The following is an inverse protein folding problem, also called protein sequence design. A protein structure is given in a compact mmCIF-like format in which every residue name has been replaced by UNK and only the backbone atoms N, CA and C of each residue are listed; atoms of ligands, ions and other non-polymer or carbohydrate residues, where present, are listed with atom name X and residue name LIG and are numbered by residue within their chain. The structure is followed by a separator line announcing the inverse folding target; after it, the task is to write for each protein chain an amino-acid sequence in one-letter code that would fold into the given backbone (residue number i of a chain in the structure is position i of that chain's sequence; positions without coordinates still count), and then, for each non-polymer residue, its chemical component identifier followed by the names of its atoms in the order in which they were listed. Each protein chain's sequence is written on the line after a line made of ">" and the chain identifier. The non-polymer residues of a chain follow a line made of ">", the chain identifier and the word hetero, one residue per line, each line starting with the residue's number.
data_IF_802298890385
#
_entry.id   IF_802298890385
#
_cell.length_a   1.000
_cell.length_b   1.000
_cell.length_c   1.000
_cell.angle_alpha   90.00
_cell.angle_beta   90.00
_cell.angle_gamma   90.00
#
_symmetry.space_group_name_H-M   'P 1'
#
loop_
_entity.id
_entity.type
_entity.pdbx_description
1 polymer ?
#
# COMPACT_ATOMS: atom_id res chain seq x y z
N UNK A 1 -48.84 4.97 -57.33
CA UNK A 1 -47.56 4.45 -56.61
C UNK A 1 -46.80 5.49 -55.72
N UNK A 2 -47.17 4.53 -54.41
CA UNK A 2 -46.50 5.01 -53.17
C UNK A 2 -45.33 4.26 -53.04
N UNK A 3 -44.49 5.03 -53.17
CA UNK A 3 -43.23 4.55 -52.05
C UNK A 3 -43.17 4.34 -50.78
N UNK A 4 -43.52 2.91 -50.26
CA UNK A 4 -42.66 2.82 -49.02
C UNK A 4 -41.52 2.91 -48.28
N UNK A 5 -40.75 3.68 -47.82
CA UNK A 5 -39.56 4.20 -47.28
C UNK A 5 -39.79 3.79 -45.90
N UNK A 6 -39.00 2.38 -46.20
CA UNK A 6 -39.04 1.76 -44.60
C UNK A 6 -37.67 2.20 -44.04
N UNK A 7 -38.21 3.13 -43.28
CA UNK A 7 -37.17 3.94 -42.02
C UNK A 7 -36.53 2.68 -41.01
N UNK A 8 -35.23 1.69 -41.41
CA UNK A 8 -34.24 0.82 -40.83
C UNK A 8 -33.96 1.48 -39.30
N UNK A 9 -34.53 1.69 -37.90
CA UNK A 9 -34.09 1.93 -37.16
C UNK A 9 -33.01 1.23 -36.65
N UNK A 10 -31.73 1.57 -36.79
CA UNK A 10 -30.70 1.13 -36.14
C UNK A 10 -30.76 1.19 -34.67
N UNK A 11 -30.71 0.34 -33.74
CA UNK A 11 -31.38 -0.20 -32.46
C UNK A 11 -29.63 -0.11 -31.63
N UNK A 12 -28.31 1.20 -31.69
CA UNK A 12 -27.34 1.44 -31.32
C UNK A 12 -27.76 0.44 -29.61
N UNK A 13 -27.50 -0.36 -29.41
CA UNK A 13 -27.49 -1.19 -27.96
C UNK A 13 -26.23 -0.67 -27.82
N UNK A 14 -25.96 -0.07 -26.79
CA UNK A 14 -24.86 0.50 -26.07
C UNK A 14 -24.74 -0.08 -24.47
N UNK A 15 -23.84 -1.26 -24.86
CA UNK A 15 -23.60 -2.44 -23.99
C UNK A 15 -23.15 -1.56 -22.60
N UNK A 16 -23.10 -1.24 -21.84
CA UNK A 16 -22.59 -0.71 -20.40
C UNK A 16 -21.57 -2.07 -19.92
N UNK A 17 -20.70 -1.90 -20.46
CA UNK A 17 -19.66 -3.14 -19.48
C UNK A 17 -20.06 -2.60 -18.28
N UNK A 18 -20.60 -3.12 -17.22
CA UNK A 18 -20.00 -3.23 -15.93
C UNK A 18 -18.55 -3.62 -16.04
N UNK A 19 -17.63 -2.76 -15.92
CA UNK A 19 -16.21 -3.08 -15.29
C UNK A 19 -16.30 -3.54 -13.90
N UNK A 20 -16.22 -4.66 -14.12
CA UNK A 20 -15.86 -5.28 -12.59
C UNK A 20 -15.12 -4.28 -11.82
N UNK A 21 -14.59 -3.17 -11.27
CA UNK A 21 -13.28 -3.28 -10.61
C UNK A 21 -13.05 -3.93 -9.74
N UNK A 22 -11.90 -4.49 -10.60
CA UNK A 22 -10.89 -5.37 -9.68
C UNK A 22 -10.40 -4.66 -9.00
N UNK A 23 -10.40 -5.29 -7.52
CA UNK A 23 -9.71 -4.64 -6.25
C UNK A 23 -8.33 -4.55 -6.66
N UNK A 24 -7.51 -4.01 -6.91
CA UNK A 24 -5.98 -3.52 -7.42
C UNK A 24 -5.37 -4.23 -6.22
N UNK A 25 -4.69 -5.41 -6.36
CA UNK A 25 -3.56 -5.66 -5.34
C UNK A 25 -2.55 -4.61 -5.43
N UNK A 26 -2.74 -4.08 -4.59
CA UNK A 26 -1.26 -3.15 -4.13
C UNK A 26 -0.26 -3.76 -4.09
N UNK A 27 0.60 -3.04 -4.85
CA UNK A 27 2.27 -3.81 -5.42
C UNK A 27 2.98 -3.28 -4.09
N UNK A 28 3.61 -4.46 -3.19
CA UNK A 28 5.00 -3.53 -2.67
C UNK A 28 5.96 -4.61 -3.39
N UNK A 29 6.81 -3.16 -3.65
CA UNK A 29 8.35 -3.74 -4.34
C UNK A 29 9.82 -3.31 -3.62
N UNK A 30 10.77 -3.87 -3.80
CA UNK A 30 12.10 -3.41 -3.05
C UNK A 30 12.57 -2.39 -3.90
N UNK A 31 12.91 -1.31 -3.25
CA UNK A 31 13.84 -0.42 -3.73
C UNK A 31 15.40 -0.17 -3.16
N UNK A 32 15.96 0.25 -3.31
CA UNK A 32 17.49 0.32 -2.88
C UNK A 32 18.29 1.97 -3.25
N UNK A 33 18.46 2.60 -1.81
CA UNK A 33 19.08 4.02 -2.22
C UNK A 33 20.68 3.96 -1.53
N UNK A 34 21.33 4.33 -2.18
CA UNK A 34 22.59 5.18 -1.05
C UNK A 34 22.41 5.61 -0.07
N UNK A 35 23.17 5.12 0.91
CA UNK A 35 23.05 5.81 2.65
C UNK A 35 22.07 5.35 3.23
N UNK A 36 21.11 4.51 2.55
CA UNK A 36 19.73 3.51 3.01
C UNK A 36 19.94 2.45 2.54
N UNK A 37 20.22 1.92 2.06
CA UNK A 37 19.89 0.39 1.41
C UNK A 37 18.70 -0.23 0.97
N UNK A 38 18.41 -0.99 0.76
CA UNK A 38 17.22 -1.83 0.52
C UNK A 38 15.73 -1.58 1.43
N UNK A 39 14.96 -1.28 1.08
CA UNK A 39 13.47 -1.09 1.73
C UNK A 39 11.90 -1.26 0.79
N UNK A 40 11.44 -1.75 0.99
CA UNK A 40 9.72 -1.53 0.82
C UNK A 40 9.51 -0.23 0.82
N UNK A 41 8.64 -0.47 -0.30
CA UNK A 41 8.18 0.72 -1.09
C UNK A 41 6.74 0.21 -1.39
N UNK A 42 5.67 1.11 -1.68
CA UNK A 42 4.38 0.53 -2.36
C UNK A 42 4.44 0.86 -4.13
N UNK A 43 3.05 0.42 -4.48
CA UNK A 43 3.38 0.57 -6.32
C UNK A 43 3.89 1.76 -6.75
N UNK A 44 3.83 2.76 -5.91
CA UNK A 44 4.05 4.16 -6.63
C UNK A 44 5.08 4.57 -6.05
N UNK A 45 6.11 3.66 -5.21
CA UNK A 45 7.45 3.95 -5.20
C UNK A 45 7.36 4.87 -3.55
N UNK A 46 6.51 5.12 -2.86
CA UNK A 46 6.41 5.56 -1.52
C UNK A 46 6.64 4.61 -0.50
N UNK A 47 7.68 5.46 0.36
CA UNK A 47 8.72 4.29 1.43
C UNK A 47 7.58 3.74 2.18
N UNK A 48 7.63 2.64 2.91
CA UNK A 48 6.95 1.94 3.72
C UNK A 48 7.75 1.89 5.14
N UNK A 49 7.73 2.34 6.19
CA UNK A 49 8.24 2.40 7.47
C UNK A 49 7.56 1.69 8.40
N UNK A 50 8.69 1.39 9.54
CA UNK A 50 7.93 0.27 10.81
C UNK A 50 8.13 1.14 12.08
N UNK A 51 7.45 1.30 12.79
CA UNK A 51 7.62 1.67 14.10
C UNK A 51 8.20 1.07 15.46
N UNK A 52 9.38 1.26 15.89
CA UNK A 52 10.08 0.58 16.93
C UNK A 52 9.47 -0.02 18.26
N UNK A 53 8.22 0.96 18.74
CA UNK A 53 7.31 0.57 19.32
C UNK A 53 6.33 -0.54 19.45
N UNK A 54 6.46 -0.66 18.05
CA UNK A 54 5.32 -1.67 17.47
C UNK A 54 5.80 -2.85 17.96
N UNK A 55 4.81 -4.08 18.24
CA UNK A 55 5.21 -5.15 18.30
C UNK A 55 3.71 -5.98 16.84
N UNK A 56 4.25 -7.70 17.14
CA UNK A 56 3.25 -8.41 16.29
C UNK A 56 2.11 -8.01 16.02
N UNK A 57 1.45 -7.61 14.99
CA UNK A 57 -0.28 -7.47 15.43
C UNK A 57 -0.93 -6.22 16.80
N UNK A 58 0.14 -5.60 16.79
CA UNK A 58 -0.03 -4.46 17.50
C UNK A 58 0.79 -3.15 17.22
N UNK A 59 -0.24 -1.84 17.38
CA UNK A 59 0.04 -0.86 16.92
C UNK A 59 0.46 0.07 18.12
N UNK A 60 1.92 1.14 18.45
CA UNK A 60 1.35 1.96 19.43
C UNK A 60 1.65 3.54 18.63
N UNK A 61 0.92 3.66 17.74
CA UNK A 61 0.67 4.39 17.02
C UNK A 61 -0.43 5.10 16.84
N UNK A 62 -1.24 5.84 17.55
CA UNK A 62 -2.83 6.15 17.32
C UNK A 62 -2.53 7.79 17.56
N UNK A 63 -3.80 8.14 17.23
CA UNK A 63 -4.11 9.71 17.13
C UNK A 63 -3.46 10.90 16.49
N UNK A 64 -2.26 11.75 17.14
CA UNK A 64 -1.83 12.74 16.28
C UNK A 64 -0.23 11.75 16.01
N UNK A 65 -0.02 10.93 16.15
CA UNK A 65 0.96 9.99 15.48
C UNK A 65 0.83 9.22 14.40
N UNK A 66 -0.81 9.09 14.20
CA UNK A 66 -0.94 8.41 12.88
C UNK A 66 -1.48 9.67 11.89
N UNK A 67 -1.48 10.96 12.11
CA UNK A 67 -1.33 12.49 11.26
C UNK A 67 0.06 12.63 10.28
N UNK A 68 0.77 12.09 11.33
CA UNK A 68 2.14 12.44 10.75
C UNK A 68 2.62 11.16 10.13
N UNK A 69 2.32 9.74 10.40
CA UNK A 69 2.78 8.19 9.95
C UNK A 69 1.49 7.83 9.34
N UNK A 70 1.01 8.31 8.16
CA UNK A 70 -0.40 7.85 7.68
C UNK A 70 -0.42 5.85 7.44
N UNK A 71 -1.24 5.18 7.19
CA UNK A 71 -1.27 3.99 7.96
C UNK A 71 -1.17 3.76 6.25
N UNK A 72 -0.23 2.58 6.20
CA UNK A 72 -0.69 1.64 4.73
C UNK A 72 -1.41 0.40 5.37
N UNK A 73 -2.58 0.89 3.56
CA UNK A 73 -3.05 -0.66 3.83
C UNK A 73 -3.43 -0.78 2.21
N UNK A 74 -3.77 -2.36 2.16
CA UNK A 74 -4.39 -2.94 0.64
C UNK A 74 -4.76 -4.28 1.04
N UNK A 75 -5.73 -4.21 0.86
CA UNK A 75 -7.14 -5.57 0.61
C UNK A 75 -5.89 -6.58 0.20
N UNK A 76 -5.21 -7.01 -0.84
CA UNK A 76 -4.38 -8.05 -1.35
C UNK A 76 -2.95 -7.35 -1.10
N UNK A 77 -1.96 -7.98 -0.89
CA UNK A 77 -0.22 -7.21 -1.55
C UNK A 77 -0.14 -8.30 -2.57
N UNK A 78 0.41 -7.78 -3.84
CA UNK A 78 1.43 -8.38 -4.12
C UNK A 78 2.68 -8.06 -4.05
N UNK A 79 3.56 -9.41 -2.88
CA UNK A 79 5.15 -8.87 -2.64
C UNK A 79 5.72 -9.20 -3.82
N UNK A 80 7.74 -8.46 -3.37
CA UNK A 80 8.33 -8.75 -4.50
C UNK A 80 8.79 -9.99 -5.08
N UNK A 81 9.82 -10.28 -5.92
CA UNK A 81 10.12 -11.72 -6.30
C UNK A 81 10.09 -12.53 -5.23
N UNK A 82 11.32 -11.94 -4.07
CA UNK A 82 12.19 -12.53 -3.08
C UNK A 82 11.23 -12.55 -1.65
N UNK A 83 10.01 -12.23 -1.40
CA UNK A 83 9.01 -12.02 -0.45
C UNK A 83 7.75 -12.32 -0.75
N UNK A 84 7.72 -13.75 0.48
CA UNK A 84 5.99 -14.37 -0.37
C UNK A 84 4.97 -13.80 0.49
N UNK A 85 4.03 -13.07 -0.53
CA UNK A 85 3.11 -12.50 0.31
C UNK A 85 2.54 -13.20 1.38
N UNK A 86 2.59 -14.23 2.02
CA UNK A 86 2.61 -14.72 3.39
C UNK A 86 3.17 -14.15 4.32
N UNK A 87 4.08 -13.06 4.11
CA UNK A 87 4.78 -12.14 5.06
C UNK A 87 3.57 -10.86 4.98
N UNK A 88 2.89 -10.61 4.43
CA UNK A 88 1.53 -9.43 4.87
C UNK A 88 0.49 -10.13 5.46
N UNK A 89 0.62 -9.34 6.28
CA UNK A 89 -1.10 -9.47 6.63
C UNK A 89 -1.63 -8.35 7.21
N UNK A 90 -3.09 -8.52 7.65
CA UNK A 90 -3.82 -7.31 8.24
C UNK A 90 -4.21 -7.23 9.82
N UNK A 91 -3.81 -6.09 10.31
CA UNK A 91 -4.31 -5.66 11.39
C UNK A 91 -5.95 -4.88 11.77
N UNK A 92 -6.40 -5.08 12.11
CA UNK A 92 -8.00 -4.46 12.94
C UNK A 92 -7.18 -4.07 14.42
N UNK A 93 -7.27 -2.25 13.39
CA UNK A 93 -6.72 -1.35 14.80
C UNK A 93 -8.04 -1.56 15.77
N UNK A 94 -7.07 -0.93 17.01
CA UNK A 94 -8.57 -0.18 17.91
C UNK A 94 -9.76 0.47 17.64
N UNK A 95 -9.07 1.31 16.39
CA UNK A 95 -9.99 2.50 16.01
C UNK A 95 -11.22 1.87 14.75
N UNK A 96 -10.96 0.55 14.17
CA UNK A 96 -11.58 -0.33 13.90
C UNK A 96 -11.04 0.26 12.43
N UNK A 97 -9.71 0.74 12.04
CA UNK A 97 -9.33 1.07 10.96
C UNK A 97 -8.46 0.08 10.36
N UNK A 98 -8.53 -0.86 9.13
CA UNK A 98 -7.51 -1.67 8.70
C UNK A 98 -6.17 -1.37 8.63
N UNK A 99 -4.58 -1.66 8.79
CA UNK A 99 -3.55 -1.49 8.06
C UNK A 99 -2.97 -2.79 8.15
N UNK A 100 -1.97 -2.69 6.85
CA UNK A 100 -1.28 -4.13 6.11
C UNK A 100 -0.09 -4.12 7.44
N UNK A 101 0.50 -5.19 7.66
CA UNK A 101 1.54 -5.37 8.46
C UNK A 101 2.64 -6.29 7.38
N UNK A 102 3.71 -6.45 8.00
CA UNK A 102 4.95 -7.17 7.53
C UNK A 102 5.77 -7.69 8.30
N UNK A 103 5.28 -8.90 8.62
CA UNK A 103 5.85 -10.28 9.39
C UNK A 103 5.46 -10.31 10.61
N UNK A 104 4.40 -9.26 10.93
CA UNK A 104 3.26 -8.75 11.95
C UNK A 104 3.19 -7.53 12.50
N UNK A 105 4.59 -6.92 11.92
CA UNK A 105 4.20 -5.48 11.88
C UNK A 105 4.00 -4.33 11.21
N UNK A 106 2.67 -3.97 11.56
CA UNK A 106 2.00 -2.38 11.00
C UNK A 106 2.71 -1.58 10.31
N UNK A 107 2.68 -1.24 8.84
CA UNK A 107 3.66 -0.55 8.00
C UNK A 107 2.84 1.46 7.62
N UNK A 108 3.69 1.61 8.17
CA UNK A 108 3.27 3.64 7.94
C UNK A 108 4.10 4.38 6.75
N UNK A 109 3.44 5.62 6.23
CA UNK A 109 4.13 6.19 5.10
C UNK A 109 4.82 6.97 6.45
N UNK A 110 5.24 8.14 5.71
CA UNK A 110 5.80 9.39 6.49
C UNK A 110 5.45 10.91 5.96
N UNK A 111 4.74 11.52 6.40
CA UNK A 111 3.88 12.93 5.83
C UNK A 111 4.72 13.75 4.85
N UNK A 112 6.07 13.55 5.21
CA UNK A 112 7.37 14.95 4.58
C UNK A 112 7.63 13.86 3.56
N UNK A 113 7.08 12.74 3.52
CA UNK A 113 8.01 12.19 1.77
C UNK A 113 6.78 12.46 0.96
N UNK A 114 7.64 13.00 0.01
CA UNK A 114 6.52 14.22 -1.06
C UNK A 114 6.84 13.39 -2.53
N UNK A 115 7.89 12.99 -2.66
CA UNK A 115 8.04 12.37 -3.66
C UNK A 115 8.54 10.57 -3.78
N UNK A 116 8.32 9.79 -4.69
CA UNK A 116 8.67 8.71 -4.94
C UNK A 116 10.40 8.48 -4.96
N UNK A 117 10.65 7.50 -4.13
CA UNK A 117 11.77 7.50 -3.64
C UNK A 117 12.67 8.15 -2.38
N UNK A 118 11.51 9.48 -1.91
CA UNK A 118 11.91 9.59 -0.44
C UNK A 118 11.88 8.95 0.94
N UNK A 119 13.09 9.12 1.54
CA UNK A 119 13.53 8.23 2.39
C UNK A 119 13.32 8.87 3.76
N UNK A 120 12.81 9.71 4.02
CA UNK A 120 13.12 11.61 5.28
C UNK A 120 12.73 10.66 6.64
N UNK A 121 11.63 10.16 6.53
CA UNK A 121 11.41 9.19 7.85
C UNK A 121 12.11 8.41 8.46
N UNK A 122 13.43 7.82 7.92
CA UNK A 122 14.60 6.89 8.10
C UNK A 122 15.34 7.63 9.63
N UNK A 123 15.53 6.76 10.32
CA UNK A 123 15.98 7.82 11.86
C UNK A 123 15.29 8.57 12.81
N UNK A 124 13.74 8.81 11.85
CA UNK A 124 13.36 9.86 12.68
C UNK A 124 12.87 9.26 14.12
N UNK A 125 13.46 10.24 15.33
CA UNK A 125 13.37 10.08 16.76
C UNK A 125 14.24 8.63 17.21
N UNK A 126 14.91 8.09 16.25
CA UNK A 126 15.55 6.70 16.63
C UNK A 126 14.81 5.73 16.87
N UNK A 127 12.93 5.88 16.17
CA UNK A 127 12.16 4.79 16.38
C UNK A 127 11.34 4.79 14.81
N UNK A 128 11.42 5.30 14.11
CA UNK A 128 11.05 4.96 13.20
C UNK A 128 11.91 4.70 11.55
N UNK A 129 11.66 3.58 11.28
CA UNK A 129 12.93 3.26 10.08
C UNK A 129 12.52 2.48 9.42
N UNK A 130 13.07 2.99 7.85
CA UNK A 130 12.73 1.94 7.02
C UNK A 130 12.39 -0.10 6.84
N UNK A 131 11.98 -0.17 6.20
CA UNK A 131 11.57 -1.78 6.31
C UNK A 131 12.68 -2.71 5.35
N UNK A 132 14.25 -3.00 5.41
CA UNK A 132 14.47 -3.88 4.91
C UNK A 132 14.09 -5.39 4.91
N UNK A 133 13.60 -6.01 3.90
CA UNK A 133 13.41 -7.45 3.88
C UNK A 133 14.06 -8.11 4.32
N UNK A 134 15.40 -8.24 4.06
CA UNK A 134 16.35 -9.15 4.20
C UNK A 134 16.98 -8.69 5.79
N UNK A 135 16.57 -7.75 6.62
CA UNK A 135 17.19 -7.96 7.73
C UNK A 135 15.74 -7.85 9.01
N UNK A 136 14.48 -7.75 8.41
CA UNK A 136 13.68 -7.46 9.05
C UNK A 136 12.89 -8.77 9.81
N UNK A 137 12.69 -8.70 10.98
CA UNK A 137 12.60 -7.92 11.95
C UNK A 137 13.90 -7.54 12.61
N UNK A 138 14.66 -6.19 13.17
CA UNK A 138 16.12 -6.48 13.32
C UNK A 138 15.64 -7.27 15.16
N UNK A 139 16.96 -7.88 15.45
CA UNK A 139 17.09 -8.67 16.26
C UNK A 139 17.62 -7.83 17.69
#
# INVERSE_FOLDING_TARGET
>A
MKKLTTILALVCALALGAGTALALDQAVQIKDKEGVGKYLADSRGKTLYWFKKDAPGKSACAGPCVEKWPLFFGEKIAGPHDVPATDFGTLIREDGKHQTTFRGYPLYYWVNDKEPGDTLGQGVNNIWYVVDPAKFPPQ
#
